data_IF_181612412680
#
_entry.id   IF_181612412680
#
_cell.length_a   1.000
_cell.length_b   1.000
_cell.length_c   1.000
_cell.angle_alpha   90.00
_cell.angle_beta   90.00
_cell.angle_gamma   90.00
#
_symmetry.space_group_name_H-M   'P 1'
#
loop_
_entity.id
_entity.type
_entity.pdbx_description
1 polymer ?
#
# COMPACT_ATOMS: atom_id res chain seq x y z
N UNK A 1 13.72 11.96 15.34
CA UNK A 1 14.35 10.86 15.59
C UNK A 1 15.05 10.03 14.24
N UNK A 2 15.89 9.93 14.09
CA UNK A 2 16.87 9.32 12.72
C UNK A 2 15.90 8.02 12.04
N UNK A 3 15.99 6.83 12.82
CA UNK A 3 15.46 5.79 12.84
C UNK A 3 13.83 6.26 12.37
N UNK A 4 13.17 6.78 12.24
CA UNK A 4 11.70 7.26 11.62
C UNK A 4 11.80 7.74 10.72
N UNK A 5 12.68 8.65 10.53
CA UNK A 5 13.23 9.50 8.94
C UNK A 5 13.72 8.60 8.19
N UNK A 6 14.47 7.36 8.35
CA UNK A 6 14.77 6.63 7.72
C UNK A 6 13.57 5.41 7.43
N UNK A 7 12.72 4.77 8.15
CA UNK A 7 12.08 3.98 8.10
C UNK A 7 11.05 4.82 7.14
N UNK A 8 10.45 6.05 7.29
CA UNK A 8 10.02 7.00 6.04
C UNK A 8 10.45 6.86 5.18
N UNK A 9 11.84 6.56 4.57
CA UNK A 9 12.62 7.21 3.79
C UNK A 9 12.18 5.64 2.76
N UNK A 10 12.04 4.15 3.74
CA UNK A 10 12.42 2.93 2.96
C UNK A 10 10.58 3.08 2.12
N UNK A 11 9.60 3.77 3.00
CA UNK A 11 8.59 3.73 2.81
C UNK A 11 7.99 4.49 1.15
N UNK A 12 9.16 5.49 1.64
CA UNK A 12 9.06 6.22 -0.18
C UNK A 12 9.25 5.66 -0.78
N UNK A 13 10.52 4.82 -0.92
CA UNK A 13 11.00 3.64 -2.08
C UNK A 13 9.84 2.46 -2.49
N UNK A 14 8.72 2.27 -1.33
CA UNK A 14 8.16 1.57 -1.90
C UNK A 14 7.24 2.50 -2.51
N UNK A 15 6.72 3.42 -1.77
CA UNK A 15 5.97 4.00 -2.71
C UNK A 15 6.32 4.29 -4.26
N UNK A 16 7.06 4.70 -4.51
CA UNK A 16 7.25 4.60 -5.56
C UNK A 16 7.93 3.68 -6.59
N UNK A 17 7.68 2.56 -6.25
CA UNK A 17 7.77 1.61 -6.88
C UNK A 17 6.88 0.38 -7.05
N UNK A 18 5.49 1.05 -6.42
CA UNK A 18 4.06 0.13 -6.80
C UNK A 18 3.89 -0.27 -8.05
N UNK A 19 4.49 0.38 -8.83
CA UNK A 19 4.14 -0.17 -10.79
C UNK A 19 5.64 -0.84 -10.97
N UNK A 20 6.06 -1.32 -10.07
CA UNK A 20 7.73 -1.77 -10.47
C UNK A 20 7.74 -2.63 -9.82
N UNK A 21 9.20 -3.55 -9.64
CA UNK A 21 9.21 -4.32 -8.77
C UNK A 21 10.05 -3.81 -7.89
N UNK A 22 9.60 -4.49 -6.06
CA UNK A 22 10.30 -3.62 -4.86
C UNK A 22 11.03 -4.73 -4.55
N UNK A 23 12.52 -4.09 -3.95
CA UNK A 23 13.37 -4.83 -3.27
C UNK A 23 13.12 -4.78 -2.02
N UNK A 24 12.41 -5.90 -1.18
CA UNK A 24 13.21 -5.42 0.23
C UNK A 24 14.05 -5.58 0.68
N UNK A 25 15.31 -6.16 -0.06
CA UNK A 25 16.82 -6.07 0.71
C UNK A 25 17.22 -4.64 0.59
N UNK A 26 16.81 -3.65 -0.49
CA UNK A 26 16.89 -2.14 -0.67
C UNK A 26 15.90 -1.19 0.27
N UNK A 27 15.09 -1.51 0.32
CA UNK A 27 14.14 -1.34 0.99
C UNK A 27 14.25 -1.03 3.12
N UNK A 28 15.52 -2.35 3.26
CA UNK A 28 15.85 -2.39 4.56
C UNK A 28 16.83 -1.80 4.74
N UNK A 29 17.85 -1.57 3.56
CA UNK A 29 18.94 -1.20 3.41
C UNK A 29 18.75 0.33 3.63
N UNK A 30 17.79 1.08 2.66
CA UNK A 30 17.59 2.32 3.31
C UNK A 30 16.96 2.29 4.86
N UNK A 31 16.69 1.51 4.98
CA UNK A 31 16.13 1.91 6.81
C UNK A 31 17.42 1.43 7.49
N UNK A 32 18.09 0.70 7.49
CA UNK A 32 19.83 0.76 7.63
C UNK A 32 19.19 -0.45 8.89
N UNK A 33 18.51 -1.56 8.48
CA UNK A 33 18.55 -2.50 9.46
C UNK A 33 18.55 -3.83 8.00
N UNK A 34 18.36 -4.97 9.06
CA UNK A 34 17.94 -6.35 8.17
C UNK A 34 16.84 -6.23 7.09
N UNK A 35 16.76 -7.45 6.42
CA UNK A 35 15.03 -7.55 5.47
C UNK A 35 14.36 -8.39 6.77
N UNK A 36 14.83 -9.03 7.17
CA UNK A 36 14.07 -9.39 8.69
C UNK A 36 13.20 -8.94 9.77
N UNK A 37 14.44 -7.71 10.03
CA UNK A 37 14.08 -7.12 11.04
C UNK A 37 13.35 -5.58 10.64
N UNK A 38 13.25 -5.71 9.16
CA UNK A 38 12.93 -4.36 8.71
C UNK A 38 11.30 -4.74 8.41
N UNK A 39 10.95 -6.45 7.86
CA UNK A 39 9.76 -6.47 8.20
C UNK A 39 8.81 -6.85 9.17
N UNK A 40 9.84 -7.70 10.35
CA UNK A 40 9.10 -7.14 11.56
C UNK A 40 9.22 -6.08 11.94
N UNK A 41 9.60 -4.90 11.61
CA UNK A 41 9.47 -3.91 12.45
C UNK A 41 8.02 -2.58 12.27
N UNK A 42 8.03 -2.72 10.58
CA UNK A 42 6.86 -2.78 10.11
C UNK A 42 5.51 -3.20 9.79
N UNK A 43 5.46 -4.77 10.60
CA UNK A 43 4.80 -5.25 10.75
C UNK A 43 4.02 -5.14 11.95
N UNK A 44 4.95 -4.94 13.00
CA UNK A 44 4.38 -4.68 14.11
C UNK A 44 3.86 -3.37 14.05
N UNK A 45 4.44 -1.87 13.70
CA UNK A 45 3.62 -1.04 13.98
C UNK A 45 2.75 -0.48 12.96
N UNK A 46 2.40 -1.11 11.64
CA UNK A 46 1.42 -1.01 10.56
C UNK A 46 0.50 -2.30 10.59
N UNK A 47 0.31 -3.42 11.76
CA UNK A 47 -0.82 -3.88 11.91
C UNK A 47 -0.95 -4.93 11.00
N UNK A 48 0.14 -5.24 9.86
CA UNK A 48 -0.40 -5.97 8.78
C UNK A 48 1.38 -6.05 8.07
N UNK A 49 1.53 -7.52 7.55
CA UNK A 49 2.67 -7.75 7.09
C UNK A 49 3.13 -6.98 5.79
N UNK A 50 4.12 -6.42 5.73
CA UNK A 50 4.56 -5.62 4.24
C UNK A 50 4.07 -6.03 2.81
N UNK A 51 4.13 -7.03 2.88
CA UNK A 51 3.47 -8.07 1.42
C UNK A 51 2.07 -7.10 1.71
N UNK A 52 1.69 -7.49 2.68
CA UNK A 52 0.07 -7.00 2.65
C UNK A 52 -0.38 -5.52 2.06
N UNK A 53 0.59 -4.81 3.40
CA UNK A 53 0.55 -3.45 2.79
C UNK A 53 1.12 -3.13 1.22
N UNK A 54 1.98 -3.66 0.65
CA UNK A 54 2.28 -3.27 -0.69
C UNK A 54 0.60 -4.41 -1.95
N UNK A 55 0.39 -5.42 -1.40
CA UNK A 55 -0.82 -5.83 -2.05
C UNK A 55 -1.92 -4.58 -1.81
N UNK A 56 -2.09 -3.99 -1.03
CA UNK A 56 -3.24 -3.13 -0.96
C UNK A 56 -3.39 -2.19 -1.49
N UNK A 57 -1.86 -1.39 -1.58
CA UNK A 57 -2.01 -0.08 -2.12
C UNK A 57 -1.71 -0.33 -3.34
N UNK A 58 -1.26 -1.18 -4.06
CA UNK A 58 -1.08 -1.51 -5.51
C UNK A 58 -2.92 -1.80 -5.98
N UNK A 59 -3.29 -2.85 -5.46
CA UNK A 59 -5.02 -2.93 -5.86
C UNK A 59 -5.59 -1.52 -5.52
N UNK A 60 -5.23 -0.67 -4.73
CA UNK A 60 -5.97 0.99 -4.83
C UNK A 60 -5.51 1.85 -6.20
N UNK A 61 -3.80 1.64 -6.01
CA UNK A 61 -3.64 2.31 -7.18
C UNK A 61 -4.51 2.41 -8.49
N UNK A 62 -4.61 0.58 -8.80
CA UNK A 62 -4.99 -0.22 -9.90
C UNK A 62 -6.51 0.67 -9.78
N UNK A 63 -7.26 0.48 -8.75
CA UNK A 63 -8.53 0.99 -9.11
C UNK A 63 -8.59 2.82 -9.52
N UNK A 64 -7.82 3.29 -9.46
CA UNK A 64 -7.64 4.60 -9.30
C UNK A 64 -7.64 4.78 -10.72
N UNK A 65 -6.77 4.14 -11.32
CA UNK A 65 -6.38 4.09 -12.64
C UNK A 65 -7.40 3.47 -13.39
N UNK A 66 -8.28 2.25 -13.12
CA UNK A 66 -9.75 1.70 -13.88
C UNK A 66 -10.28 3.13 -14.39
N UNK A 67 -10.69 4.00 -12.96
CA UNK A 67 -11.83 5.02 -12.83
C UNK A 67 -11.20 6.10 -13.94
N UNK A 68 -9.96 6.33 -13.56
CA UNK A 68 -9.40 7.49 -14.26
C UNK A 68 -8.62 7.88 -15.31
N UNK A 69 -8.20 6.50 -16.08
CA UNK A 69 -7.51 5.93 -17.38
C UNK A 69 -8.65 5.35 -18.18
N UNK A 70 -8.04 5.14 -19.32
CA UNK A 70 -8.91 4.47 -20.24
C UNK A 70 -7.79 3.58 -20.54
N UNK A 71 -7.18 2.66 -19.61
CA UNK A 71 -5.75 1.69 -19.86
C UNK A 71 -6.79 0.42 -20.01
N UNK A 72 -7.00 -0.43 -20.72
CA UNK A 72 -6.99 -1.64 -20.47
C UNK A 72 -6.70 -2.44 -19.46
N UNK A 73 -7.63 -3.33 -18.87
CA UNK A 73 -7.51 -3.56 -18.00
C UNK A 73 -6.46 -4.82 -17.46
N UNK A 74 -6.11 -5.53 -19.20
CA UNK A 74 -4.45 -6.50 -18.25
C UNK A 74 -3.54 -5.33 -18.24
N UNK A 75 -3.65 -4.21 -18.70
CA UNK A 75 -2.28 -3.33 -18.94
C UNK A 75 -2.00 -2.71 -17.76
N UNK A 76 -3.97 -2.63 -16.89
CA UNK A 76 -3.25 -2.12 -15.40
C UNK A 76 -2.91 -3.24 -14.92
N UNK A 77 -3.59 -4.80 -15.07
CA UNK A 77 -2.92 -6.09 -14.25
C UNK A 77 -1.32 -5.72 -14.41
N UNK A 78 -0.57 -6.22 -14.95
CA UNK A 78 0.44 -6.27 -15.40
C UNK A 78 1.08 -4.87 -15.11
N UNK A 79 0.92 -4.27 -15.22
CA UNK A 79 1.71 -3.10 -14.43
C UNK A 79 1.76 -3.38 -12.65
N UNK A 80 0.91 -3.59 -11.91
CA UNK A 80 1.20 -3.70 -10.94
C UNK A 80 1.24 -4.76 -10.52
N UNK A 81 2.42 -5.59 -11.57
CA UNK A 81 2.38 -6.90 -11.19
C UNK A 81 2.08 -8.23 -11.20
N UNK A 82 1.03 -8.11 -11.36
CA UNK A 82 -0.32 -9.49 -12.00
C UNK A 82 -0.14 -10.21 -12.77
N UNK A 83 0.15 -11.33 -13.06
CA UNK A 83 0.67 -12.14 -14.53
C UNK A 83 -0.47 -12.57 -15.35
N UNK A 84 -1.06 -12.64 -14.53
CA UNK A 84 -2.88 -12.89 -15.33
C UNK A 84 -3.81 -11.70 -14.60
N UNK A 85 -4.42 -11.93 -15.76
CA UNK A 85 -6.01 -11.39 -15.41
C UNK A 85 -6.83 -12.10 -14.20
N UNK A 86 -6.41 -13.25 -13.98
CA UNK A 86 -7.10 -14.18 -12.98
C UNK A 86 -6.88 -13.44 -11.99
N UNK A 87 -5.69 -13.60 -11.29
CA UNK A 87 -4.84 -13.31 -10.12
C UNK A 87 -5.29 -11.86 -10.14
N UNK A 88 -5.37 -10.74 -10.95
CA UNK A 88 -5.43 -9.75 -10.71
C UNK A 88 -7.08 -9.69 -9.68
N UNK A 89 -7.69 -10.17 -11.10
CA UNK A 89 -9.19 -10.00 -10.20
C UNK A 89 -9.72 -10.99 -9.35
N UNK A 90 -8.80 -11.48 -8.43
CA UNK A 90 -9.11 -12.18 -7.25
C UNK A 90 -8.66 -11.19 -6.78
N UNK A 91 -7.40 -10.43 -6.49
CA UNK A 91 -6.72 -9.78 -5.56
C UNK A 91 -7.80 -8.56 -5.95
N UNK A 92 -8.21 -8.11 -6.92
CA UNK A 92 -9.10 -6.85 -6.61
C UNK A 92 -10.56 -7.08 -6.31
N UNK A 93 -11.12 -8.40 -6.27
CA UNK A 93 -12.60 -8.66 -5.54
C UNK A 93 -12.24 -8.99 -4.18
N UNK A 94 -11.10 -9.70 -4.05
CA UNK A 94 -10.86 -9.87 -2.26
C UNK A 94 -10.70 -8.01 -1.16
N UNK A 95 -10.38 -7.23 -2.13
CA UNK A 95 -10.12 -6.52 -1.72
C UNK A 95 -11.07 -5.31 -1.72
N UNK A 96 -11.94 -5.03 -3.14
CA UNK A 96 -13.00 -3.86 -3.15
C UNK A 96 -14.07 -4.82 -2.81
N UNK A 97 -14.35 -6.29 -3.24
CA UNK A 97 -15.98 -6.88 -3.11
C UNK A 97 -16.44 -6.77 -4.66
N UNK A 98 -15.65 -6.15 -5.71
CA UNK A 98 -16.22 -6.00 -7.02
C UNK A 98 -15.14 -6.94 -8.08
N UNK A 99 -15.88 -6.76 -9.21
CA UNK A 99 -14.49 -6.79 -10.09
C UNK A 99 -13.99 -5.99 -10.73
N UNK A 100 -12.81 -5.58 -11.66
CA UNK A 100 -12.14 -4.83 -12.21
C UNK A 100 -13.22 -3.93 -13.04
N UNK A 101 -13.86 -4.84 -14.05
CA UNK A 101 -14.88 -4.13 -15.05
C UNK A 101 -15.87 -3.13 -14.39
N UNK A 102 -16.43 -3.96 -13.10
CA UNK A 102 -17.43 -3.06 -12.26
C UNK A 102 -17.09 -1.88 -11.70
N UNK A 103 -15.95 -2.10 -11.30
CA UNK A 103 -15.11 -1.10 -10.85
C UNK A 103 -14.93 0.19 -11.68
N UNK A 104 -15.06 -0.03 -13.06
CA UNK A 104 -14.60 0.76 -13.75
C UNK A 104 -15.91 2.08 -14.07
N UNK A 105 -17.38 1.02 -14.14
CA UNK A 105 -18.55 2.21 -14.32
C UNK A 105 -18.46 3.13 -13.23
N UNK A 106 -18.95 4.61 -13.50
CA UNK A 106 -18.88 5.48 -12.65
C UNK A 106 -19.53 5.37 -11.80
N UNK A 107 -19.08 6.19 -10.49
CA UNK A 107 -20.09 5.95 -8.93
C UNK A 107 -19.50 5.04 -8.68
N UNK A 108 -18.86 4.08 -9.26
CA UNK A 108 -18.64 2.94 -8.00
C UNK A 108 -17.88 3.11 -6.73
N UNK A 109 -18.22 2.84 -5.68
CA UNK A 109 -17.58 3.30 -4.40
C UNK A 109 -16.23 2.01 -3.81
N UNK A 110 -15.24 2.24 -4.07
CA UNK A 110 -14.26 1.70 -3.72
C UNK A 110 -13.59 1.79 -2.27
N UNK A 111 -12.90 0.36 -1.63
CA UNK A 111 -12.28 0.30 -1.02
C UNK A 111 -10.69 1.19 -0.76
N UNK A 112 -10.36 2.49 -0.85
CA UNK A 112 -9.24 2.63 -0.95
C UNK A 112 -8.23 2.43 0.31
N UNK A 113 -6.98 1.97 0.06
CA UNK A 113 -5.79 2.13 1.68
C UNK A 113 -4.38 3.35 1.07
N UNK A 114 -4.72 4.22 2.01
CA UNK A 114 -4.09 5.09 1.97
C UNK A 114 -2.40 4.76 2.44
N UNK A 115 -1.60 5.35 1.78
CA UNK A 115 0.03 5.42 2.05
C UNK A 115 0.28 5.30 3.95
N UNK A 116 1.16 4.81 4.12
CA UNK A 116 1.37 4.94 5.80
C UNK A 116 2.49 5.55 6.24
N UNK A 117 2.23 6.72 6.80
CA UNK A 117 3.49 7.25 7.09
C UNK A 117 3.76 7.00 8.53
N UNK A 118 5.25 7.02 8.77
CA UNK A 118 5.53 6.64 10.52
C UNK A 118 5.92 8.37 11.10
N UNK A 119 5.16 8.42 12.30
CA UNK A 119 5.41 9.56 13.07
C UNK A 119 5.76 9.26 14.34
N UNK A 120 6.77 10.28 15.08
CA UNK A 120 7.08 10.24 16.29
C UNK A 120 6.70 11.41 17.30
N UNK A 121 5.70 11.13 18.59
CA UNK A 121 5.74 12.19 19.04
C UNK A 121 5.92 12.10 20.33
N UNK A 122 6.69 12.94 21.05
CA UNK A 122 7.09 13.16 22.32
C UNK A 122 6.47 13.02 23.59
N UNK A 123 7.02 12.13 24.18
CA UNK A 123 5.89 11.85 25.31
C UNK A 123 5.14 10.37 25.46
N UNK A 124 5.41 9.58 24.79
CA UNK A 124 4.75 8.45 25.06
C UNK A 124 3.76 7.92 24.18
N UNK A 125 3.34 8.77 23.40
CA UNK A 125 1.87 9.12 22.57
C UNK A 125 2.30 8.15 21.24
N UNK A 126 3.10 7.68 21.27
CA UNK A 126 3.64 7.20 19.77
C UNK A 126 2.90 6.28 18.89
N UNK A 127 2.59 5.06 19.75
CA UNK A 127 1.43 4.44 19.15
C UNK A 127 0.06 4.67 19.05
N UNK A 128 -0.35 5.34 20.05
CA UNK A 128 -1.85 6.00 19.57
C UNK A 128 -2.05 6.69 18.44
N UNK A 129 -0.90 7.87 17.75
CA UNK A 129 -0.66 8.64 17.26
C UNK A 129 -0.83 7.72 15.85
N UNK A 130 -0.19 6.80 15.50
CA UNK A 130 0.05 5.90 14.48
C UNK A 130 -1.60 5.56 13.94
N UNK A 131 -1.79 4.67 15.14
CA UNK A 131 -3.28 4.31 14.80
C UNK A 131 -4.32 5.30 14.64
N UNK A 132 -4.69 6.12 15.39
CA UNK A 132 -5.39 7.37 14.92
C UNK A 132 -5.31 7.76 13.27
N UNK A 133 -4.15 8.11 12.77
CA UNK A 133 -3.65 8.71 11.46
C UNK A 133 -4.02 7.31 10.40
N UNK A 134 -3.72 6.34 10.84
CA UNK A 134 -4.41 5.09 9.79
C UNK A 134 -5.72 5.27 9.63
N UNK A 135 -6.72 5.26 10.97
CA UNK A 135 -7.73 5.62 10.71
C UNK A 135 -8.79 6.55 10.16
N UNK A 136 -8.09 7.60 10.19
CA UNK A 136 -8.58 8.83 9.43
C UNK A 136 -7.82 9.11 8.07
N UNK A 137 -7.09 8.36 8.03
CA UNK A 137 -6.66 8.41 6.25
C UNK A 137 -8.15 7.05 5.59
N UNK A 138 -8.56 6.07 6.22
CA UNK A 138 -9.34 5.54 6.04
C UNK A 138 -10.64 6.18 5.93
N UNK A 139 -11.33 7.00 6.59
CA UNK A 139 -12.72 7.47 6.83
C UNK A 139 -12.69 8.69 5.59
N UNK A 140 -11.94 8.60 5.33
CA UNK A 140 -11.26 9.97 3.69
C UNK A 140 -12.04 9.54 3.00
N UNK A 141 -11.40 7.90 2.54
CA UNK A 141 -11.98 7.48 1.38
C UNK A 141 -13.66 6.78 1.29
N UNK A 142 -14.22 6.48 2.45
CA UNK A 142 -15.54 6.22 2.20
C UNK A 142 -16.60 6.86 1.40
#
# INVERSE_FOLDING_TARGET
MEWISKLNEALTYIEDNLDNEISYDKAAQIACCSTFHFQRMFSYIAEVPLSEYIRRRRITLAAFDLQCKDEKIIDIALKYGYESPTAFNRAFRNIHGISPSAARKQGTSLKAFPRISFKMIIKGEVEMNYKIEKKDSFKIVG
#
